data_IF_713339144068
#
_entry.id   IF_713339144068
#
_cell.length_a   1.000
_cell.length_b   1.000
_cell.length_c   1.000
_cell.angle_alpha   90.00
_cell.angle_beta   90.00
_cell.angle_gamma   90.00
#
_symmetry.space_group_name_H-M   'P 1'
#
loop_
_entity.id
_entity.type
_entity.pdbx_description
1 polymer ?
#
# COMPACT_ATOMS: atom_id res chain seq x y z
N UNK A 1 21.49 -15.77 -11.52
CA UNK A 1 20.90 -16.26 -13.20
C UNK A 1 20.15 -17.37 -12.41
N UNK A 2 18.92 -16.55 -12.58
CA UNK A 2 17.49 -17.70 -12.24
C UNK A 2 18.07 -18.65 -13.55
N UNK A 3 17.48 -20.26 -12.68
CA UNK A 3 17.33 -20.88 -13.46
C UNK A 3 16.26 -21.36 -14.10
N UNK A 4 15.99 -21.63 -15.57
CA UNK A 4 14.54 -22.06 -16.59
C UNK A 4 14.02 -22.48 -16.10
N UNK A 5 14.14 -23.49 -15.03
CA UNK A 5 12.67 -23.69 -14.16
C UNK A 5 11.81 -22.84 -13.31
N UNK A 6 12.69 -22.17 -12.66
CA UNK A 6 12.26 -21.07 -11.76
C UNK A 6 11.66 -19.65 -12.37
N UNK A 7 12.35 -19.18 -13.68
CA UNK A 7 11.47 -18.76 -14.57
C UNK A 7 10.16 -18.89 -14.81
N UNK A 8 10.16 -20.18 -15.49
CA UNK A 8 8.89 -21.00 -16.05
C UNK A 8 7.74 -21.05 -15.06
N UNK A 9 8.69 -21.31 -13.41
CA UNK A 9 7.42 -21.06 -11.90
C UNK A 9 7.04 -19.67 -11.83
N UNK A 10 7.94 -18.60 -11.98
CA UNK A 10 7.39 -17.69 -11.75
C UNK A 10 6.47 -16.58 -12.63
N UNK A 11 6.80 -17.31 -14.16
CA UNK A 11 5.72 -16.85 -15.04
C UNK A 11 4.30 -17.90 -15.16
N UNK A 12 4.23 -19.00 -14.71
CA UNK A 12 2.98 -19.69 -14.35
C UNK A 12 2.13 -18.57 -13.10
N UNK A 13 3.28 -19.00 -12.02
CA UNK A 13 2.64 -17.33 -10.69
C UNK A 13 2.31 -16.47 -11.55
N UNK A 14 2.55 -15.93 -12.15
CA UNK A 14 1.82 -14.20 -12.88
C UNK A 14 0.59 -14.96 -13.73
N UNK A 15 0.59 -15.76 -14.60
CA UNK A 15 -0.25 -16.08 -15.45
C UNK A 15 -1.69 -16.17 -14.45
N UNK A 16 -1.43 -17.23 -13.41
CA UNK A 16 -2.32 -17.78 -12.66
C UNK A 16 -3.07 -16.18 -11.25
N UNK A 17 -2.14 -15.31 -11.42
CA UNK A 17 -2.81 -14.87 -10.23
C UNK A 17 -3.56 -13.41 -11.05
N UNK A 18 -5.07 -13.71 -10.39
CA UNK A 18 -5.72 -12.41 -10.70
C UNK A 18 -5.60 -11.21 -10.46
N UNK A 19 -4.89 -10.61 -10.12
CA UNK A 19 -4.20 -9.52 -10.18
C UNK A 19 -3.08 -8.68 -11.38
N UNK A 20 -2.99 -9.89 -11.21
CA UNK A 20 -1.80 -9.34 -12.66
C UNK A 20 -2.38 -9.06 -13.86
N UNK A 21 -3.36 -8.69 -14.37
CA UNK A 21 -4.25 -7.96 -15.20
C UNK A 21 -4.77 -6.96 -15.23
N UNK A 22 -4.55 -6.00 -14.21
CA UNK A 22 -5.09 -4.97 -14.24
C UNK A 22 -4.27 -3.96 -13.96
N UNK A 23 -3.87 -3.31 -15.51
CA UNK A 23 -2.96 -1.88 -15.48
C UNK A 23 -3.22 -0.82 -14.65
N UNK A 24 -2.11 -0.21 -14.27
CA UNK A 24 -2.14 1.09 -13.03
C UNK A 24 -2.81 2.75 -13.92
N UNK A 25 -3.74 3.04 -13.91
CA UNK A 25 -4.64 4.07 -14.33
C UNK A 25 -3.48 5.23 -13.99
N UNK A 26 -3.31 6.51 -15.33
CA UNK A 26 -2.44 7.47 -14.44
C UNK A 26 -2.32 8.31 -13.34
N UNK A 27 -3.28 8.71 -12.92
CA UNK A 27 -3.60 8.72 -11.65
C UNK A 27 -3.33 8.25 -9.99
N UNK A 28 -2.84 6.45 -10.80
CA UNK A 28 -2.67 5.75 -9.22
C UNK A 28 -1.63 6.34 -9.60
N UNK A 29 -0.60 6.08 -10.72
CA UNK A 29 0.87 6.27 -11.08
C UNK A 29 1.62 7.55 -10.29
N UNK A 30 0.66 8.86 -10.41
CA UNK A 30 1.14 10.09 -9.87
C UNK A 30 0.64 9.55 -8.35
N UNK A 31 -0.17 9.16 -7.24
CA UNK A 31 -0.66 8.92 -6.50
C UNK A 31 0.64 8.12 -5.47
N UNK A 32 1.05 6.91 -6.40
CA UNK A 32 2.07 6.10 -5.85
C UNK A 32 3.41 6.92 -5.59
N UNK A 33 3.42 7.55 -6.88
CA UNK A 33 4.95 8.66 -6.81
C UNK A 33 4.67 9.45 -5.67
N UNK A 34 3.65 10.29 -5.11
CA UNK A 34 3.66 10.86 -4.25
C UNK A 34 3.77 10.18 -2.94
N UNK A 35 2.98 9.30 -2.20
CA UNK A 35 3.31 8.59 -1.35
C UNK A 35 4.18 8.00 -1.35
N UNK A 36 4.93 7.79 -2.21
CA UNK A 36 6.21 7.28 -2.18
C UNK A 36 7.51 8.39 -1.10
N UNK A 37 6.75 9.64 -1.78
CA UNK A 37 8.20 11.04 -1.94
C UNK A 37 7.52 11.46 -0.68
N UNK A 38 6.58 11.41 0.01
CA UNK A 38 5.69 11.92 1.21
C UNK A 38 5.95 11.22 2.29
N UNK A 39 6.34 9.97 2.02
CA UNK A 39 6.65 9.00 2.67
C UNK A 39 8.19 8.22 3.32
N UNK A 40 8.88 9.29 2.82
CA UNK A 40 10.66 9.08 3.12
C UNK A 40 10.79 10.30 4.45
N UNK A 41 11.81 9.13 5.24
CA UNK A 41 12.04 9.88 6.53
C UNK A 41 13.04 11.31 6.39
N UNK A 42 13.79 11.30 4.64
CA UNK A 42 14.81 12.31 4.55
C UNK A 42 13.45 13.57 4.24
N UNK A 43 12.10 13.38 3.89
CA UNK A 43 11.46 14.71 3.40
C UNK A 43 11.02 15.01 4.86
N UNK A 44 10.40 14.32 5.77
CA UNK A 44 10.35 14.57 6.95
C UNK A 44 10.93 15.76 7.94
N UNK A 45 12.40 15.12 7.24
CA UNK A 45 13.22 15.86 8.64
C UNK A 45 13.54 17.16 7.67
N UNK A 46 14.02 17.36 6.62
CA UNK A 46 13.70 18.40 6.00
C UNK A 46 12.28 19.40 5.92
N UNK A 47 11.50 18.94 6.02
CA UNK A 47 9.75 19.56 6.37
C UNK A 47 10.16 20.54 7.69
N UNK A 48 10.33 19.41 8.49
CA UNK A 48 10.05 19.93 9.81
C UNK A 48 11.68 20.95 10.37
N UNK A 49 12.67 21.03 9.71
CA UNK A 49 13.29 22.22 9.54
C UNK A 49 13.00 23.23 9.16
N UNK A 50 12.36 23.41 7.88
CA UNK A 50 12.16 24.40 7.21
C UNK A 50 10.53 25.13 8.11
N UNK A 51 9.75 24.04 8.70
CA UNK A 51 8.71 24.86 9.44
C UNK A 51 9.64 25.58 10.88
N UNK A 52 10.74 25.19 11.31
CA UNK A 52 11.08 25.51 12.08
C UNK A 52 12.00 27.14 11.95
N UNK A 53 12.87 27.00 10.87
CA UNK A 53 13.27 27.74 9.99
C UNK A 53 11.93 29.26 9.77
N UNK A 54 11.07 28.89 9.45
CA UNK A 54 9.72 29.66 9.11
C UNK A 54 9.43 30.46 10.40
N UNK A 55 9.49 29.58 11.59
CA UNK A 55 8.56 29.40 13.07
C UNK A 55 9.97 31.09 13.29
N UNK A 56 11.42 30.51 13.27
CA UNK A 56 12.65 31.37 13.67
C UNK A 56 12.05 33.04 13.07
N UNK A 57 12.16 32.47 11.33
CA UNK A 57 11.45 33.83 10.75
C UNK A 57 10.75 34.62 11.52
N UNK A 58 9.39 34.16 11.62
CA UNK A 58 8.33 34.67 11.98
C UNK A 58 8.67 35.74 13.82
N UNK A 59 9.01 34.73 14.22
CA UNK A 59 8.75 35.17 15.81
C UNK A 59 10.71 36.64 15.76
N UNK A 60 11.62 36.26 15.39
CA UNK A 60 12.83 37.62 15.36
C UNK A 60 12.11 38.46 14.27
N UNK A 61 11.46 38.46 13.62
CA UNK A 61 10.85 39.58 12.71
C UNK A 61 10.10 40.23 13.37
N UNK A 62 9.35 39.49 14.02
CA UNK A 62 8.06 40.23 15.28
C UNK A 62 8.83 40.73 16.08
N UNK A 63 9.48 40.14 17.11
CA UNK A 63 10.41 41.16 17.97
C UNK A 63 11.62 42.00 17.53
N UNK A 64 12.13 42.33 16.65
CA UNK A 64 13.43 43.05 16.48
C UNK A 64 12.53 44.11 15.33
N UNK A 65 10.84 44.07 14.77
CA UNK A 65 10.68 45.20 14.04
C UNK A 65 9.47 45.63 14.64
N UNK A 66 9.05 46.86 15.02
CA UNK A 66 7.92 47.79 15.29
C UNK A 66 6.91 48.06 14.11
N UNK A 67 6.90 46.87 13.19
CA UNK A 67 6.04 46.55 12.26
C UNK A 67 4.89 45.85 12.37
N UNK A 68 3.48 46.00 11.81
CA UNK A 68 2.26 45.11 12.01
C UNK A 68 2.52 43.76 11.95
N UNK A 69 2.41 42.92 12.85
CA UNK A 69 3.11 41.28 12.42
C UNK A 69 2.11 40.96 11.08
N UNK A 70 2.92 40.35 10.31
CA UNK A 70 2.82 39.83 9.08
C UNK A 70 1.72 38.11 9.96
N UNK A 71 2.34 38.01 10.50
CA UNK A 71 1.26 36.68 11.27
C UNK A 71 1.59 36.25 12.57
N UNK A 72 0.87 36.97 13.37
CA UNK A 72 0.86 37.21 15.02
C UNK A 72 0.69 35.36 15.25
N UNK A 73 1.15 35.31 16.36
CA UNK A 73 1.05 33.91 17.40
C UNK A 73 -1.07 33.90 17.37
N UNK A 74 -1.33 32.89 17.01
CA UNK A 74 -1.10 31.36 16.64
C UNK A 74 -0.99 30.98 15.00
N UNK A 75 -0.12 32.00 14.40
CA UNK A 75 0.50 31.55 13.11
C UNK A 75 -0.73 30.87 12.22
N UNK A 76 -1.23 32.07 11.41
CA UNK A 76 -2.75 31.80 11.11
C UNK A 76 -2.91 30.97 9.77
N UNK A 77 -1.53 31.79 9.38
CA UNK A 77 -1.17 31.67 8.01
C UNK A 77 -0.37 30.32 7.85
N UNK A 78 0.27 29.65 8.53
CA UNK A 78 0.93 28.56 8.73
C UNK A 78 -0.02 27.45 9.00
N UNK A 79 -1.13 27.34 9.42
CA UNK A 79 -1.74 26.49 10.02
C UNK A 79 -3.01 26.43 9.18
N UNK A 80 -3.17 27.54 8.09
CA UNK A 80 -4.09 27.24 6.70
C UNK A 80 -3.28 26.43 5.84
N UNK A 81 -2.13 26.10 5.32
CA UNK A 81 -1.20 25.83 4.62
C UNK A 81 -1.73 24.26 5.01
N UNK A 82 -0.29 24.15 6.09
CA UNK A 82 -1.20 22.63 7.09
C UNK A 82 -2.58 22.25 7.28
N UNK A 83 -3.52 22.51 6.94
CA UNK A 83 -4.76 22.02 6.52
C UNK A 83 -4.88 21.91 5.36
N UNK A 84 -4.39 22.59 4.23
CA UNK A 84 -4.64 22.49 3.09
C UNK A 84 -3.84 21.43 2.76
N UNK A 85 -2.88 21.48 3.57
CA UNK A 85 -2.11 20.08 2.63
C UNK A 85 -2.50 18.38 3.34
N UNK A 86 -2.78 18.88 4.65
CA UNK A 86 -3.70 17.62 4.95
C UNK A 86 -4.92 17.02 4.21
N UNK A 87 -5.63 18.10 3.88
CA UNK A 87 -7.07 18.06 3.40
C UNK A 87 -6.95 17.56 1.73
N UNK A 88 -5.50 17.66 0.95
CA UNK A 88 -5.26 17.10 -0.26
C UNK A 88 -4.63 15.42 -0.07
N UNK A 89 -3.80 15.32 0.93
CA UNK A 89 -3.17 14.29 1.63
C UNK A 89 -4.25 12.83 1.75
N UNK A 90 -5.20 13.44 2.77
CA UNK A 90 -6.72 12.64 3.01
C UNK A 90 -7.03 11.42 1.42
N UNK A 91 -7.97 12.00 0.63
CA UNK A 91 -7.93 11.79 -0.30
C UNK A 91 -7.07 10.60 -1.17
N UNK A 92 -5.55 10.79 -1.19
CA UNK A 92 -4.39 10.33 -2.14
C UNK A 92 -4.13 9.07 -1.14
N UNK A 93 -4.51 9.30 0.83
CA UNK A 93 -3.69 7.81 1.09
C UNK A 93 -5.23 6.81 1.09
N UNK A 94 -6.46 7.45 0.72
CA UNK A 94 -7.56 6.53 1.13
C UNK A 94 -7.52 6.05 -0.09
N UNK A 95 -7.29 6.56 -1.34
CA UNK A 95 -7.00 6.34 -3.09
C UNK A 95 -6.25 5.01 -2.94
N UNK A 96 -4.55 5.00 -2.14
CA UNK A 96 -4.12 4.02 -2.05
C UNK A 96 -4.48 2.80 -1.26
N UNK A 97 -5.52 3.26 0.03
CA UNK A 97 -6.04 2.27 0.36
C UNK A 97 -7.12 1.31 0.02
N UNK A 98 -8.06 1.93 -0.61
CA UNK A 98 -9.43 1.37 -1.34
C UNK A 98 -8.66 0.14 -2.67
N UNK A 99 -7.19 0.96 -3.05
CA UNK A 99 -6.83 0.20 -4.01
C UNK A 99 -6.43 -1.35 -3.53
N UNK A 100 -5.16 -1.29 -2.15
CA UNK A 100 -4.87 -2.54 -1.76
C UNK A 100 -5.80 -3.08 -0.89
N UNK A 101 -7.30 -2.68 -0.69
CA UNK A 101 -7.78 -3.23 -0.31
C UNK A 101 -8.79 -4.42 -0.72
N UNK A 102 -8.73 -3.67 -2.34
CA UNK A 102 -9.25 -4.21 -3.76
C UNK A 102 -8.30 -5.75 -3.92
N UNK A 103 -7.20 -5.38 -3.69
CA UNK A 103 -5.87 -6.30 -4.10
C UNK A 103 -5.95 -7.53 -3.13
N UNK A 104 -5.96 -7.06 -1.92
CA UNK A 104 -6.09 -7.73 -0.79
C UNK A 104 -7.40 -8.79 -0.47
N UNK A 105 -8.96 -8.12 -1.05
CA UNK A 105 -9.80 -8.77 -0.78
C UNK A 105 -9.55 -10.42 -2.15
N UNK A 106 -9.30 -9.91 -3.37
CA UNK A 106 -8.99 -10.43 -4.46
C UNK A 106 -7.84 -11.89 -3.90
N UNK A 107 -6.86 -11.73 -3.18
CA UNK A 107 -6.09 -12.66 -3.26
C UNK A 107 -6.51 -13.47 -1.77
N UNK A 108 -7.80 -12.77 -0.98
CA UNK A 108 -8.31 -13.83 0.16
C UNK A 108 -8.89 -14.81 -0.59
N UNK A 109 -9.82 -13.96 -1.59
CA UNK A 109 -10.70 -14.86 -2.44
C UNK A 109 -10.23 -16.05 -3.28
N UNK A 110 -8.76 -15.65 -3.84
CA UNK A 110 -8.06 -16.76 -4.92
C UNK A 110 -7.45 -18.00 -3.95
N UNK A 111 -6.98 -17.64 -2.52
CA UNK A 111 -6.41 -18.09 -1.92
C UNK A 111 -7.00 -19.27 -1.08
N UNK A 112 -8.77 -18.82 -0.63
CA UNK A 112 -9.80 -19.62 -0.69
C UNK A 112 -10.15 -20.71 -1.70
N UNK A 113 -10.11 -20.27 -2.89
CA UNK A 113 -10.36 -21.04 -4.30
C UNK A 113 -9.35 -22.17 -4.15
N UNK A 114 -8.36 -21.97 -3.78
CA UNK A 114 -7.08 -22.68 -3.70
C UNK A 114 -7.06 -24.16 -2.54
N UNK A 115 -7.59 -23.41 -1.47
CA UNK A 115 -7.84 -24.56 0.14
C UNK A 115 -9.05 -25.11 -0.56
N UNK A 116 -10.09 -24.62 -0.69
CA UNK A 116 -11.48 -25.49 -1.55
C UNK A 116 -10.84 -26.54 -2.49
N UNK A 117 -9.95 -26.53 -3.59
CA UNK A 117 -9.45 -27.12 -4.23
C UNK A 117 -9.07 -28.32 -3.97
N UNK A 118 -7.56 -27.88 -3.27
CA UNK A 118 -6.79 -28.87 -2.23
C UNK A 118 -7.69 -29.85 -1.38
N UNK A 119 -8.77 -29.03 -0.47
CA UNK A 119 -9.34 -30.20 0.23
C UNK A 119 -10.46 -30.79 -0.58
N UNK A 120 -10.72 -30.84 -1.59
CA UNK A 120 -11.14 -31.88 -2.82
C UNK A 120 -10.72 -32.97 -3.02
N UNK A 121 -9.15 -32.53 -3.20
CA UNK A 121 -8.24 -33.36 -3.82
C UNK A 121 -7.82 -34.57 -3.06
N UNK A 122 -7.42 -34.09 -2.00
CA UNK A 122 -7.03 -34.73 -0.54
C UNK A 122 -8.28 -35.68 -0.34
N UNK A 123 -9.47 -35.22 -0.91
CA UNK A 123 -11.05 -36.10 -0.21
C UNK A 123 -10.82 -37.14 -1.03
N UNK A 124 -11.03 -36.54 -2.53
CA UNK A 124 -11.09 -38.12 -3.57
C UNK A 124 -9.35 -38.91 -3.62
N UNK A 125 -8.84 -38.69 -3.31
CA UNK A 125 -7.29 -39.26 -3.09
C UNK A 125 -7.85 -40.21 -1.66
N UNK A 126 -7.77 -39.63 -0.70
CA UNK A 126 -8.52 -40.67 0.60
C UNK A 126 -9.22 -41.78 0.11
N UNK A 127 -10.49 -41.44 -0.47
CA UNK A 127 -11.86 -42.28 -1.05
C UNK A 127 -11.32 -43.54 -1.74
N UNK A 128 -10.43 -43.11 -2.87
CA UNK A 128 -9.16 -43.78 -3.50
C UNK A 128 -8.67 -45.14 -2.63
N UNK A 129 -7.96 -44.63 -1.93
CA UNK A 129 -7.10 -45.28 -0.78
C UNK A 129 -8.18 -46.09 0.04
N UNK A 130 -8.89 -45.79 0.30
CA UNK A 130 -9.96 -46.98 1.31
C UNK A 130 -10.88 -47.53 0.36
N UNK A 131 -10.76 -47.22 -1.05
CA UNK A 131 -11.49 -48.20 -1.53
C UNK A 131 -9.94 -49.66 -2.08
N UNK A 132 -9.20 -49.17 -2.56
CA UNK A 132 -7.82 -50.45 -2.62
C UNK A 132 -7.84 -50.74 -1.38
N UNK A 133 -7.90 -50.60 0.10
CA UNK A 133 -7.91 -50.57 1.18
C UNK A 133 -8.65 -51.83 1.56
N UNK A 134 -9.84 -51.59 1.59
CA UNK A 134 -11.13 -52.45 1.28
C UNK A 134 -11.11 -53.88 0.18
N UNK A 135 -10.68 -53.23 -1.37
CA UNK A 135 -10.26 -54.70 -2.03
C UNK A 135 -9.05 -55.73 -1.00
N UNK A 136 -8.27 -54.83 -0.75
CA UNK A 136 -7.29 -56.15 0.03
C UNK A 136 -7.34 -56.81 1.14
N UNK A 137 -8.41 -56.34 2.12
CA UNK A 137 -8.91 -56.81 3.20
C UNK A 137 -10.00 -57.90 2.88
N UNK A 138 -9.94 -58.00 1.54
CA UNK A 138 -11.69 -59.23 1.07
C UNK A 138 -10.38 -60.54 0.96
N UNK A 139 -8.99 -60.55 0.69
CA UNK A 139 -8.63 -61.59 0.38
C UNK A 139 -7.20 -62.25 1.85
#
# INVERSE_FOLDING_TARGET
>A
MLTKEEEKHLQNIRIINPLSKKGLTSGQKAADFLTKWVGSWTFISLFTIFLILWICVNVYFLSSANKPSFDPYPFILLNLVLACLTAFQVPIILMSQNRENERDRVRTEYDYAVDRKAEKEIRDVKESLDKIKSHLRIK
#
